data_IF_185528855644
#
_entry.id   IF_185528855644
#
_cell.length_a   1.000
_cell.length_b   1.000
_cell.length_c   1.000
_cell.angle_alpha   90.00
_cell.angle_beta   90.00
_cell.angle_gamma   90.00
#
_symmetry.space_group_name_H-M   'P 1'
#
loop_
_entity.id
_entity.type
_entity.pdbx_description
1 polymer ?
#
# COMPACT_ATOMS: atom_id res chain seq x y z
N UNK A 1 -27.23 -22.45 -23.41
CA UNK A 1 -26.88 -23.10 -22.43
C UNK A 1 -25.65 -22.45 -21.38
N UNK A 2 -25.77 -21.75 -20.32
CA UNK A 2 -24.59 -21.18 -19.53
C UNK A 2 -24.51 -22.09 -18.23
N UNK A 3 -23.01 -22.55 -18.17
CA UNK A 3 -22.62 -23.38 -17.32
C UNK A 3 -22.40 -22.34 -16.55
N UNK A 4 -23.20 -22.09 -14.82
CA UNK A 4 -22.86 -21.64 -14.00
C UNK A 4 -21.77 -22.74 -13.38
N UNK A 5 -20.52 -22.25 -13.07
CA UNK A 5 -19.37 -22.87 -12.00
C UNK A 5 -19.93 -22.64 -10.35
N UNK A 6 -20.88 -23.55 -9.88
CA UNK A 6 -20.65 -23.48 -8.04
C UNK A 6 -19.38 -23.33 -8.02
N UNK A 7 -18.65 -22.60 -7.52
CA UNK A 7 -16.92 -22.34 -7.50
C UNK A 7 -17.67 -22.42 -5.45
N UNK A 8 -17.39 -23.95 -4.81
CA UNK A 8 -17.23 -24.29 -3.77
C UNK A 8 -16.62 -23.16 -3.11
N UNK A 9 -17.09 -22.65 -1.84
CA UNK A 9 -16.54 -21.63 -1.26
C UNK A 9 -15.49 -22.52 -0.01
N UNK A 10 -14.09 -23.02 -0.39
CA UNK A 10 -13.05 -22.96 0.59
C UNK A 10 -13.00 -21.97 1.20
N UNK A 11 -13.12 -21.88 2.55
CA UNK A 11 -13.07 -20.91 3.64
C UNK A 11 -11.47 -20.38 2.95
N UNK A 12 -11.39 -19.09 2.40
CA UNK A 12 -10.01 -18.60 1.88
C UNK A 12 -9.53 -17.96 3.04
N UNK A 13 -8.12 -18.44 2.98
CA UNK A 13 -6.92 -18.07 4.31
C UNK A 13 -6.78 -16.60 3.56
N UNK A 14 -6.48 -15.80 4.66
CA UNK A 14 -6.26 -14.17 4.20
C UNK A 14 -5.19 -14.08 3.38
N UNK A 15 -3.71 -15.12 3.29
CA UNK A 15 -3.25 -15.14 2.19
C UNK A 15 -3.77 -15.11 0.67
N UNK A 16 -4.92 -16.19 0.26
CA UNK A 16 -5.71 -16.09 -0.44
C UNK A 16 -6.59 -14.71 -1.33
N UNK A 17 -7.06 -14.14 -0.16
CA UNK A 17 -7.69 -12.63 -0.26
C UNK A 17 -6.33 -11.61 -0.61
N UNK A 18 -5.06 -11.67 0.23
CA UNK A 18 -3.95 -11.13 -0.13
C UNK A 18 -3.80 -11.01 -1.67
N UNK A 19 -2.82 -12.37 -2.17
CA UNK A 19 -2.80 -12.66 -3.50
C UNK A 19 -4.17 -12.38 -4.95
N UNK A 20 -5.44 -12.23 -3.96
CA UNK A 20 -6.35 -11.64 -5.31
C UNK A 20 -6.05 -10.14 -5.43
N UNK A 21 -5.86 -9.56 -3.77
CA UNK A 21 -5.83 -8.25 -3.72
C UNK A 21 -4.53 -7.74 -5.26
N UNK A 22 -3.33 -8.53 -4.97
CA UNK A 22 -2.10 -8.46 -5.33
C UNK A 22 -2.51 -8.18 -6.91
N UNK A 23 -2.76 -9.32 -7.50
CA UNK A 23 -3.23 -9.29 -8.93
C UNK A 23 -4.46 -8.17 -9.70
N UNK A 24 -5.58 -7.92 -8.79
CA UNK A 24 -6.53 -7.24 -9.10
C UNK A 24 -6.57 -5.56 -8.78
N UNK A 25 -6.02 -5.12 -8.28
CA UNK A 25 -5.84 -3.75 -7.57
C UNK A 25 -5.01 -2.78 -8.58
N UNK A 26 -6.44 -2.07 -8.84
CA UNK A 26 -5.69 -0.99 -9.71
C UNK A 26 -4.69 -0.41 -9.93
N UNK A 27 -4.50 0.19 -9.01
CA UNK A 27 -2.84 1.30 -8.09
C UNK A 27 -1.66 0.70 -8.49
N UNK A 28 -1.28 -1.14 -8.38
CA UNK A 28 -0.49 -1.58 -8.54
C UNK A 28 -0.62 -2.04 -10.06
N UNK A 29 -1.45 -2.14 -10.47
CA UNK A 29 -1.31 -2.19 -12.59
C UNK A 29 -0.77 -0.96 -12.60
N UNK A 30 -1.66 0.29 -12.47
CA UNK A 30 -1.06 1.44 -13.30
C UNK A 30 -0.04 2.17 -12.69
N UNK A 31 0.63 1.43 -11.25
CA UNK A 31 2.00 1.95 -11.15
C UNK A 31 2.92 0.98 -12.16
N UNK A 32 2.48 -0.01 -12.53
CA UNK A 32 3.56 -1.17 -13.40
C UNK A 32 3.09 -0.62 -14.57
N UNK A 33 2.05 0.39 -15.09
CA UNK A 33 2.36 0.49 -16.50
C UNK A 33 3.29 2.18 -16.78
N UNK A 34 2.79 2.69 -15.20
CA UNK A 34 4.22 4.14 -15.14
C UNK A 34 5.00 3.66 -15.20
N UNK A 35 5.70 2.92 -14.56
CA UNK A 35 7.35 2.47 -14.34
C UNK A 35 7.42 1.64 -15.92
N UNK A 36 6.71 1.04 -16.46
CA UNK A 36 7.12 0.68 -18.20
C UNK A 36 7.59 2.04 -18.97
N UNK A 37 6.38 2.84 -18.79
CA UNK A 37 6.59 4.09 -19.17
C UNK A 37 7.77 4.82 -19.12
N UNK A 38 7.98 5.01 -18.04
CA UNK A 38 9.35 5.69 -17.50
C UNK A 38 10.67 4.92 -17.73
N UNK A 39 10.34 3.77 -17.95
CA UNK A 39 11.93 2.82 -19.00
C UNK A 39 11.65 2.46 -19.96
N UNK A 40 10.65 3.20 -21.16
CA UNK A 40 11.22 3.53 -22.35
C UNK A 40 11.62 5.65 -22.49
N UNK A 41 11.15 5.93 -21.36
CA UNK A 41 11.01 7.20 -21.50
C UNK A 41 13.02 7.46 -21.29
N UNK A 42 13.30 6.52 -20.33
CA UNK A 42 14.77 6.52 -20.05
C UNK A 42 15.76 6.09 -21.25
N UNK A 43 15.02 5.22 -21.95
CA UNK A 43 15.92 4.58 -23.00
C UNK A 43 15.63 5.76 -24.23
N UNK A 44 14.59 6.31 -24.76
CA UNK A 44 14.38 7.44 -25.56
C UNK A 44 15.41 8.74 -25.35
N UNK A 45 15.76 8.88 -24.15
CA UNK A 45 16.53 10.15 -23.45
C UNK A 45 18.20 9.57 -23.82
N UNK A 46 18.42 8.25 -24.61
CA UNK A 46 19.97 7.79 -24.56
C UNK A 46 19.90 7.36 -26.32
N UNK A 47 18.92 8.24 -27.20
CA UNK A 47 18.85 7.94 -28.32
C UNK A 47 20.29 8.98 -29.02
N UNK A 48 20.31 8.80 -30.39
CA UNK A 48 20.74 9.86 -30.77
C UNK A 48 19.81 11.12 -31.40
N UNK A 49 20.48 12.27 -31.24
CA UNK A 49 19.71 13.02 -31.87
C UNK A 49 19.06 13.16 -33.41
N UNK A 50 17.94 13.92 -33.98
CA UNK A 50 17.50 14.10 -34.40
C UNK A 50 18.42 14.55 -35.90
N UNK A 51 18.03 13.51 -37.62
CA UNK A 51 18.63 14.31 -38.50
C UNK A 51 18.05 16.06 -38.74
N UNK A 52 19.22 16.53 -38.70
CA UNK A 52 18.92 18.25 -39.17
C UNK A 52 19.27 18.09 -40.99
N UNK A 53 17.85 18.35 -41.91
CA UNK A 53 18.06 18.89 -42.89
C UNK A 53 17.84 20.33 -43.04
N UNK A 54 19.36 20.98 -43.34
CA UNK A 54 18.79 22.13 -43.96
C UNK A 54 18.88 22.83 -45.62
N UNK A 55 17.81 23.40 -45.60
CA UNK A 55 17.79 23.93 -47.69
C UNK A 55 17.78 25.51 -47.79
N UNK A 56 19.00 26.34 -48.03
CA UNK A 56 18.65 27.78 -47.60
C UNK A 56 19.36 28.24 -49.24
N UNK A 57 17.77 28.48 -50.46
CA UNK A 57 17.98 29.34 -51.59
C UNK A 57 18.57 30.53 -51.32
N UNK A 58 19.32 31.34 -52.04
CA UNK A 58 19.86 32.75 -52.02
C UNK A 58 19.22 32.95 -53.65
N UNK A 59 18.17 34.58 -53.31
CA UNK A 59 17.98 35.42 -54.32
C UNK A 59 19.40 36.61 -54.54
N UNK A 60 19.29 36.61 -56.11
CA UNK A 60 19.59 37.89 -56.30
C UNK A 60 19.07 38.85 -56.63
N UNK A 61 19.32 40.18 -56.57
CA UNK A 61 18.38 41.26 -56.49
C UNK A 61 18.28 41.69 -58.31
N UNK A 62 19.16 41.07 -58.95
CA UNK A 62 18.83 41.39 -60.60
C UNK A 62 18.91 40.23 -61.70
N UNK A 63 18.54 39.19 -60.94
CA UNK A 63 17.87 37.98 -62.08
C UNK A 63 17.19 37.29 -61.40
N UNK A 64 16.19 36.86 -62.11
CA UNK A 64 15.10 35.99 -61.46
C UNK A 64 15.14 34.78 -61.52
N UNK A 65 14.75 34.15 -60.21
CA UNK A 65 15.23 32.99 -59.20
C UNK A 65 15.79 32.60 -58.52
N UNK A 66 16.36 31.54 -58.38
CA UNK A 66 17.38 31.04 -57.11
C UNK A 66 18.56 31.22 -57.58
N UNK A 67 19.82 32.41 -57.71
CA UNK A 67 20.70 32.49 -57.57
C UNK A 67 21.67 31.36 -57.07
N UNK A 68 22.00 31.13 -56.27
CA UNK A 68 22.38 29.50 -55.65
C UNK A 68 21.48 28.96 -54.35
N UNK A 69 22.02 27.88 -54.21
CA UNK A 69 21.79 27.47 -53.05
C UNK A 69 22.26 26.65 -52.44
N UNK A 70 22.21 26.32 -50.96
CA UNK A 70 22.94 25.14 -50.07
C UNK A 70 21.65 23.88 -49.66
N UNK A 71 22.34 23.29 -49.46
CA UNK A 71 21.78 22.38 -48.48
C UNK A 71 22.74 20.88 -47.59
N UNK A 72 22.26 21.10 -46.59
CA UNK A 72 23.29 20.62 -45.50
C UNK A 72 22.57 19.41 -44.68
N UNK A 73 23.00 18.01 -44.58
CA UNK A 73 22.20 17.75 -43.78
C UNK A 73 23.46 17.03 -42.47
N UNK A 74 22.84 17.60 -41.49
CA UNK A 74 24.25 16.66 -40.32
C UNK A 74 23.48 15.92 -39.08
N UNK A 75 23.87 15.01 -38.48
CA UNK A 75 23.70 14.47 -37.56
C UNK A 75 25.01 14.87 -36.34
N UNK A 76 24.05 15.14 -35.14
CA UNK A 76 24.97 15.11 -33.83
C UNK A 76 25.05 13.82 -33.14
N UNK A 77 25.96 13.93 -32.39
CA UNK A 77 26.43 12.80 -31.29
C UNK A 77 27.02 13.63 -30.15
N UNK A 78 26.79 12.71 -28.72
CA UNK A 78 27.40 13.08 -28.00
C UNK A 78 28.71 12.10 -27.87
N UNK A 79 29.55 12.34 -27.01
CA UNK A 79 30.69 11.58 -26.93
C UNK A 79 30.07 10.22 -26.22
N UNK A 80 30.77 9.44 -26.90
CA UNK A 80 30.45 7.68 -26.53
C UNK A 80 30.49 7.34 -25.36
N UNK A 81 31.00 8.00 -24.01
CA UNK A 81 31.51 7.80 -22.69
C UNK A 81 30.12 8.11 -21.93
N UNK A 82 29.47 9.47 -22.74
CA UNK A 82 27.86 9.81 -22.06
C UNK A 82 26.88 8.61 -22.75
N UNK A 83 26.42 8.11 -23.43
CA UNK A 83 25.62 7.16 -23.58
C UNK A 83 25.99 6.25 -22.51
N UNK A 84 27.25 5.50 -22.40
CA UNK A 84 27.71 4.38 -21.30
C UNK A 84 26.81 5.33 -19.72
N UNK A 85 27.13 6.19 -19.44
CA UNK A 85 26.91 6.81 -18.10
C UNK A 85 25.28 6.91 -18.24
N UNK A 86 24.85 7.35 -19.09
CA UNK A 86 23.60 7.46 -19.15
C UNK A 86 22.29 6.48 -19.30
N UNK A 87 22.74 5.33 -19.86
CA UNK A 87 22.39 3.90 -20.03
C UNK A 87 22.85 3.16 -18.50
N UNK A 88 23.29 3.58 -17.66
CA UNK A 88 23.77 3.11 -16.26
C UNK A 88 22.98 3.76 -15.06
N UNK A 89 22.87 5.41 -15.57
CA UNK A 89 21.83 5.96 -14.82
C UNK A 89 20.44 5.69 -15.15
N UNK A 90 20.29 5.44 -15.93
CA UNK A 90 18.53 4.81 -16.46
C UNK A 90 18.22 3.28 -15.95
N UNK A 91 19.43 2.47 -15.76
CA UNK A 91 18.92 1.09 -15.13
C UNK A 91 19.23 1.42 -13.85
N UNK A 92 19.27 2.40 -12.95
CA UNK A 92 19.78 2.56 -11.81
C UNK A 92 18.46 2.99 -11.05
N UNK A 93 17.69 4.24 -12.34
CA UNK A 93 16.23 4.71 -12.05
C UNK A 93 15.32 3.56 -11.68
N UNK A 94 15.86 2.64 -13.16
CA UNK A 94 14.44 1.67 -12.70
C UNK A 94 14.60 1.00 -11.53
N UNK A 95 15.43 0.74 -11.18
CA UNK A 95 16.02 -0.10 -9.60
C UNK A 95 15.13 0.46 -8.98
N UNK A 96 15.21 2.15 -8.97
CA UNK A 96 13.88 3.25 -7.96
C UNK A 96 13.06 2.81 -8.24
N UNK A 97 12.56 2.73 -9.18
CA UNK A 97 11.01 2.66 -9.64
C UNK A 97 10.34 1.15 -9.34
N UNK A 98 11.65 0.34 -9.36
CA UNK A 98 10.50 -1.22 -8.67
C UNK A 98 10.82 -1.32 -7.36
N UNK A 99 11.43 -0.93 -6.89
CA UNK A 99 11.64 -0.68 -5.29
C UNK A 99 10.31 0.07 -4.85
N UNK A 100 10.24 1.66 -5.52
CA UNK A 100 9.08 2.56 -5.16
C UNK A 100 7.61 1.29 -5.40
N UNK A 101 7.54 0.67 -6.62
CA UNK A 101 6.28 -0.28 -6.32
C UNK A 101 6.40 -1.78 -5.11
N UNK A 102 7.88 -2.06 -4.93
CA UNK A 102 7.37 -3.06 -3.79
C UNK A 102 6.99 -2.18 -2.56
N UNK A 103 7.23 -1.39 -2.36
CA UNK A 103 6.86 0.12 -1.47
C UNK A 103 5.57 -0.10 -1.38
N UNK A 104 4.64 0.20 -2.64
CA UNK A 104 3.08 1.21 -2.08
C UNK A 104 2.66 -0.41 -2.45
N UNK A 105 3.10 -2.19 -3.00
CA UNK A 105 2.53 -3.06 -2.89
C UNK A 105 2.12 -3.35 -1.46
N UNK A 106 3.47 -3.37 -0.41
CA UNK A 106 3.53 -3.83 0.77
C UNK A 106 2.43 -3.37 1.59
N UNK A 107 2.11 -1.78 1.15
CA UNK A 107 1.07 -0.62 1.51
C UNK A 107 -0.20 -1.06 1.50
N UNK A 108 -0.64 -1.46 0.53
CA UNK A 108 -1.68 -1.97 0.21
C UNK A 108 -2.26 -3.26 0.46
N UNK A 109 -1.13 -4.02 0.42
CA UNK A 109 -0.76 -5.48 1.20
C UNK A 109 -1.54 -5.48 2.37
N UNK A 110 -0.82 -4.88 3.26
CA UNK A 110 -0.88 -4.43 4.71
C UNK A 110 -2.14 -4.12 5.10
N UNK A 111 -2.77 -2.67 4.42
CA UNK A 111 -4.16 -2.62 4.15
C UNK A 111 -5.28 -3.67 4.10
N UNK A 112 -4.72 -4.05 2.81
CA UNK A 112 -5.98 -5.58 3.09
C UNK A 112 -6.08 -6.34 4.52
N UNK A 113 -4.48 -6.93 5.09
CA UNK A 113 -4.74 -7.65 5.27
C UNK A 113 -5.22 -7.24 7.19
N UNK A 114 -4.85 -5.57 7.35
CA UNK A 114 -5.67 -5.13 8.04
C UNK A 114 -7.58 -4.93 8.21
N UNK A 115 -7.85 -5.06 6.96
CA UNK A 115 -9.48 -5.20 6.82
C UNK A 115 -9.77 -5.90 6.64
N UNK A 116 -9.28 -7.23 6.46
CA UNK A 116 -9.37 -9.06 6.58
C UNK A 116 -9.46 -9.51 8.24
N UNK A 117 -8.73 -8.85 9.13
CA UNK A 117 -8.27 -8.52 10.70
C UNK A 117 -9.62 -7.61 11.34
N UNK A 118 -10.29 -6.67 10.62
CA UNK A 118 -11.15 -6.12 10.83
C UNK A 118 -12.63 -6.98 10.81
N UNK A 119 -12.88 -7.42 9.65
CA UNK A 119 -14.07 -8.43 9.19
C UNK A 119 -13.60 -9.60 10.47
N UNK A 120 -12.85 -10.14 10.27
CA UNK A 120 -12.56 -11.28 11.48
C UNK A 120 -12.96 -10.79 12.81
N UNK A 121 -12.82 -9.88 13.34
CA UNK A 121 -13.30 -8.94 14.87
C UNK A 121 -14.76 -8.94 14.74
N UNK A 122 -15.42 -8.44 13.45
CA UNK A 122 -16.55 -8.09 13.54
C UNK A 122 -17.62 -9.49 13.69
N UNK A 123 -16.51 -10.38 12.85
CA UNK A 123 -17.26 -11.97 12.76
C UNK A 123 -17.73 -12.47 14.25
N UNK A 124 -16.28 -12.36 15.00
CA UNK A 124 -16.92 -12.31 16.39
C UNK A 124 -17.43 -11.45 17.28
N UNK A 125 -17.61 -10.58 17.28
CA UNK A 125 -18.60 -9.44 17.51
C UNK A 125 -19.68 -10.10 17.89
N UNK A 126 -20.38 -10.02 16.15
CA UNK A 126 -21.28 -10.06 15.86
C UNK A 126 -22.25 -11.64 16.39
N UNK A 127 -21.57 -12.68 16.29
CA UNK A 127 -21.58 -14.39 16.83
C UNK A 127 -21.66 -13.97 18.56
N UNK A 128 -20.87 -13.46 19.10
CA UNK A 128 -20.88 -13.00 20.52
C UNK A 128 -22.71 -12.05 21.06
N UNK A 129 -22.84 -11.37 19.88
CA UNK A 129 -24.40 -10.45 20.37
C UNK A 129 -25.51 -10.91 19.94
N UNK A 130 -25.62 -11.94 19.20
CA UNK A 130 -26.09 -12.86 18.64
C UNK A 130 -26.32 -13.83 19.56
N UNK A 131 -25.70 -14.99 20.31
CA UNK A 131 -25.35 -15.49 21.36
C UNK A 131 -26.52 -14.94 22.55
N UNK A 132 -26.10 -13.29 22.71
CA UNK A 132 -27.17 -12.30 23.72
C UNK A 132 -27.64 -12.45 23.33
N UNK A 133 -28.41 -11.62 22.29
CA UNK A 133 -29.84 -11.63 21.79
C UNK A 133 -30.57 -12.68 21.83
N UNK A 134 -29.98 -14.47 21.73
CA UNK A 134 -30.96 -15.47 21.74
C UNK A 134 -30.95 -15.93 23.46
N UNK A 135 -30.17 -15.20 24.11
CA UNK A 135 -30.35 -15.53 25.48
C UNK A 135 -31.57 -14.43 26.10
N UNK A 136 -32.07 -12.96 25.55
CA UNK A 136 -32.09 -11.85 25.75
C UNK A 136 -34.24 -12.49 25.52
N UNK A 137 -34.03 -12.99 24.56
CA UNK A 137 -35.30 -13.59 23.80
C UNK A 137 -36.07 -14.94 25.10
N UNK A 138 -35.30 -15.82 25.38
CA UNK A 138 -35.78 -16.71 25.80
C UNK A 138 -35.74 -16.25 27.19
N UNK A 139 -35.08 -15.16 27.83
CA UNK A 139 -35.08 -14.73 28.77
C UNK A 139 -36.68 -13.80 29.06
N UNK A 140 -37.00 -13.46 28.21
CA UNK A 140 -38.34 -12.92 27.46
C UNK A 140 -39.59 -13.75 27.85
N UNK A 141 -39.63 -14.76 26.86
CA UNK A 141 -40.35 -15.20 27.02
C UNK A 141 -41.02 -16.34 28.19
N UNK A 142 -39.72 -16.34 29.26
CA UNK A 142 -39.77 -16.72 30.33
C UNK A 142 -40.54 -15.87 31.27
N UNK A 143 -40.06 -14.56 31.52
CA UNK A 143 -40.77 -13.56 32.43
C UNK A 143 -41.99 -12.95 31.66
N UNK A 144 -42.11 -13.24 30.42
CA UNK A 144 -43.74 -13.01 30.12
C UNK A 144 -44.79 -14.19 30.91
N UNK A 145 -44.06 -15.15 30.67
CA UNK A 145 -45.28 -16.19 31.14
C UNK A 145 -45.09 -16.11 32.80
N UNK A 146 -44.12 -15.82 33.92
CA UNK A 146 -43.93 -15.24 35.07
C UNK A 146 -44.93 -14.39 35.41
N UNK A 147 -45.05 -13.28 34.91
CA UNK A 147 -45.61 -12.04 34.98
C UNK A 147 -47.22 -11.93 34.63
N UNK A 148 -47.31 -13.01 33.81
CA UNK A 148 -48.80 -13.84 33.68
C UNK A 148 -49.65 -14.15 34.22
N UNK A 149 -48.70 -14.79 35.47
CA UNK A 149 -48.98 -15.29 36.94
C UNK A 149 -48.66 -15.13 37.94
N UNK A 150 -48.34 -13.67 37.95
CA UNK A 150 -48.07 -12.80 39.05
C UNK A 150 -47.12 -13.20 39.65
N UNK A 151 -45.63 -14.12 39.14
CA UNK A 151 -44.36 -14.17 39.82
C UNK A 151 -43.58 -13.16 39.12
N UNK A 152 -43.78 -12.21 38.59
CA UNK A 152 -42.75 -10.72 37.89
C UNK A 152 -43.48 -9.43 37.99
N UNK A 153 -42.64 -8.73 38.01
CA UNK A 153 -43.18 -6.85 37.64
C UNK A 153 -43.03 -6.66 36.59
N UNK A 154 -43.59 -5.76 35.99
CA UNK A 154 -44.00 -4.74 34.83
C UNK A 154 -42.33 -4.18 34.60
N UNK A 155 -41.58 -4.02 35.57
CA UNK A 155 -39.89 -3.61 35.91
C UNK A 155 -39.19 -4.49 35.17
N UNK A 156 -39.35 -5.76 35.48
CA UNK A 156 -38.57 -6.46 34.89
C UNK A 156 -38.44 -6.60 33.93
N UNK A 157 -40.05 -7.25 33.54
CA UNK A 157 -40.14 -7.28 31.32
C UNK A 157 -39.76 -6.33 30.87
N UNK A 158 -39.68 -4.83 31.23
CA UNK A 158 -39.42 -4.09 30.77
C UNK A 158 -38.33 -4.19 30.71
N UNK A 159 -37.25 -4.47 31.27
CA UNK A 159 -36.23 -4.18 31.63
C UNK A 159 -35.54 -5.23 30.25
N UNK A 160 -36.01 -5.93 30.08
CA UNK A 160 -35.65 -7.44 29.42
C UNK A 160 -35.79 -6.22 27.64
N UNK A 161 -36.67 -6.21 27.58
CA UNK A 161 -37.64 -5.80 26.83
C UNK A 161 -36.11 -4.33 26.20
N UNK A 162 -35.83 -3.72 26.98
CA UNK A 162 -34.78 -2.32 26.50
C UNK A 162 -33.63 -3.08 26.34
N UNK A 163 -33.45 -3.96 26.83
CA UNK A 163 -31.96 -4.80 26.87
C UNK A 163 -31.95 -5.17 24.98
N UNK A 164 -33.08 -6.33 25.18
CA UNK A 164 -33.10 -6.65 23.38
C UNK A 164 -33.34 -5.42 22.58
N UNK A 165 -34.05 -4.47 22.54
CA UNK A 165 -33.61 -3.04 21.70
C UNK A 165 -32.55 -2.82 21.25
N UNK A 166 -31.79 -2.74 22.65
CA UNK A 166 -30.22 -2.37 22.48
C UNK A 166 -29.64 -3.05 21.37
N UNK A 167 -29.40 -4.28 22.12
CA UNK A 167 -28.49 -5.75 21.63
C UNK A 167 -29.04 -5.55 20.33
N UNK A 168 -30.29 -5.34 19.30
CA UNK A 168 -30.79 -4.81 17.49
C UNK A 168 -29.93 -4.26 17.15
N UNK A 169 -29.84 -2.66 17.87
CA UNK A 169 -29.13 -1.74 17.63
C UNK A 169 -27.15 -1.65 17.58
N UNK A 170 -27.11 -2.47 18.87
CA UNK A 170 -25.87 -3.15 18.56
C UNK A 170 -25.05 -4.07 17.04
N UNK A 171 -26.03 -4.95 16.94
CA UNK A 171 -25.96 -6.10 15.67
C UNK A 171 -26.16 -4.94 14.25
N UNK A 172 -27.15 -3.75 14.01
CA UNK A 172 -26.91 -3.11 12.93
C UNK A 172 -25.85 -2.32 12.76
N UNK A 173 -25.05 -2.07 13.99
CA UNK A 173 -23.77 -1.16 13.70
C UNK A 173 -22.75 -2.26 13.71
N UNK A 174 -22.93 -3.47 13.97
CA UNK A 174 -22.14 -4.80 13.60
C UNK A 174 -21.71 -5.14 12.39
N UNK A 175 -23.20 -5.06 11.59
CA UNK A 175 -23.42 -5.51 10.34
C UNK A 175 -22.91 -4.48 9.67
N UNK A 176 -23.04 -2.80 9.95
CA UNK A 176 -22.57 -1.76 8.70
C UNK A 176 -21.10 -1.87 9.12
N UNK A 177 -20.38 -2.31 10.37
CA UNK A 177 -18.65 -2.14 10.06
C UNK A 177 -18.38 -3.15 9.40
N UNK A 178 -18.99 -3.88 9.69
CA UNK A 178 -18.48 -5.28 8.62
C UNK A 178 -18.83 -5.06 6.91
N UNK A 179 -19.96 -4.88 6.88
CA UNK A 179 -20.09 -4.01 5.72
C UNK A 179 -19.46 -3.18 4.87
N UNK A 180 -18.84 -2.07 5.74
CA UNK A 180 -18.14 -0.71 5.38
C UNK A 180 -16.88 -1.93 4.79
N UNK A 181 -16.44 -2.55 5.60
CA UNK A 181 -15.20 -3.48 5.79
C UNK A 181 -14.51 -4.04 4.20
N UNK A 182 -15.85 -4.38 3.69
CA UNK A 182 -15.89 -5.36 2.48
C UNK A 182 -15.84 -5.15 1.95
N UNK A 183 -16.74 -3.93 1.63
CA UNK A 183 -16.93 -2.64 0.50
C UNK A 183 -15.26 -2.34 0.12
N UNK A 184 -14.61 -1.72 1.03
CA UNK A 184 -13.27 -1.75 1.14
C UNK A 184 -12.16 -2.61 0.88
N UNK A 185 -12.08 -3.22 1.76
CA UNK A 185 -11.27 -4.66 0.79
C UNK A 185 -11.89 -4.66 -0.62
N UNK A 186 -13.34 -4.94 -1.08
CA UNK A 186 -13.51 -5.11 -2.40
C UNK A 186 -13.03 -3.69 -3.66
N UNK A 187 -13.03 -2.82 -2.93
CA UNK A 187 -12.04 -1.85 -3.68
C UNK A 187 -11.10 -1.79 -3.96
N UNK A 188 -10.19 -2.75 -2.65
CA UNK A 188 -8.71 -2.91 -2.85
C UNK A 188 -8.37 -3.87 -3.99
N UNK A 189 -9.49 -4.78 -4.17
CA UNK A 189 -9.15 -5.78 -4.73
C UNK A 189 -10.17 -5.52 -6.29
N UNK A 190 -9.55 -4.42 -6.87
CA UNK A 190 -10.27 -3.75 -8.31
C UNK A 190 -11.68 -4.18 -8.07
N UNK A 191 -12.38 -3.89 -7.21
CA UNK A 191 -13.82 -4.05 -7.20
C UNK A 191 -14.94 -5.03 -7.82
N UNK A 192 -13.56 -6.68 -7.81
CA UNK A 192 -14.11 -7.83 -7.83
C UNK A 192 -14.68 -8.48 -6.52
N UNK A 193 -15.60 -8.82 -6.50
CA UNK A 193 -16.08 -9.73 -5.20
C UNK A 193 -15.13 -10.60 -4.18
N UNK A 194 -14.96 -10.53 -3.40
CA UNK A 194 -14.19 -10.99 -2.61
C UNK A 194 -15.09 -11.12 -0.91
N UNK A 195 -14.56 -12.49 -0.74
CA UNK A 195 -15.39 -13.17 0.88
C UNK A 195 -13.99 -13.45 1.69
N UNK A 196 -14.57 -13.14 2.87
CA UNK A 196 -13.50 -13.26 4.33
C UNK A 196 -14.59 -13.81 5.41
N UNK A 197 -15.02 -15.09 5.60
CA UNK A 197 -15.83 -15.67 6.24
C UNK A 197 -15.32 -16.37 8.02
N UNK A 198 -13.89 -16.17 8.14
CA UNK A 198 -13.07 -16.63 8.73
C UNK A 198 -13.70 -15.64 10.06
N UNK A 199 -13.41 -16.50 11.91
CA UNK A 199 -13.96 -15.90 12.95
C UNK A 199 -12.45 -16.21 13.83
N UNK A 200 -11.62 -16.79 12.97
CA UNK A 200 -10.01 -17.09 14.27
C UNK A 200 -9.06 -16.33 13.08
N UNK A 201 -8.02 -15.77 14.05
CA UNK A 201 -7.04 -15.14 13.59
C UNK A 201 -5.72 -15.87 13.10
N UNK A 202 -4.97 -15.38 12.39
CA UNK A 202 -3.85 -15.88 12.16
C UNK A 202 -2.74 -16.51 13.19
N UNK A 203 -2.18 -17.44 13.24
CA UNK A 203 -1.47 -17.87 14.61
C UNK A 203 -0.09 -17.39 14.14
N UNK A 204 -0.07 -16.49 15.48
CA UNK A 204 1.41 -15.08 15.38
C UNK A 204 2.70 -15.78 14.85
N UNK A 205 3.78 -15.67 14.17
CA UNK A 205 5.39 -16.23 14.24
C UNK A 205 5.56 -16.62 15.39
N UNK A 206 6.53 -17.30 15.87
CA UNK A 206 7.10 -17.86 17.18
C UNK A 206 8.73 -16.93 17.24
N UNK A 207 8.82 -16.00 16.23
CA UNK A 207 10.19 -15.29 16.57
C UNK A 207 10.45 -14.40 17.80
N UNK A 208 11.52 -14.43 18.19
CA UNK A 208 12.02 -13.64 19.45
C UNK A 208 12.22 -11.96 18.98
N UNK A 209 12.11 -11.22 20.04
CA UNK A 209 11.96 -9.93 19.79
C UNK A 209 13.19 -9.41 19.34
N UNK A 210 14.57 -10.05 19.08
CA UNK A 210 15.58 -9.32 18.39
C UNK A 210 15.69 -10.09 16.73
N UNK A 211 15.34 -10.99 16.68
CA UNK A 211 14.91 -11.79 14.96
C UNK A 211 13.39 -10.76 15.08
N UNK A 212 12.62 -10.43 15.42
CA UNK A 212 11.24 -9.24 14.88
C UNK A 212 11.82 -8.19 14.61
N UNK A 213 12.79 -7.67 14.90
CA UNK A 213 13.61 -6.23 14.75
C UNK A 213 14.39 -6.43 13.60
N UNK A 214 15.35 -7.21 13.82
CA UNK A 214 16.40 -7.37 12.72
C UNK A 214 15.22 -7.34 11.60
N UNK A 215 14.48 -8.78 11.08
CA UNK A 215 13.81 -8.42 10.02
C UNK A 215 12.97 -7.23 9.51
N UNK A 216 12.16 -6.50 10.60
CA UNK A 216 11.75 -5.73 10.33
C UNK A 216 12.50 -4.39 9.54
N UNK A 217 13.52 -4.45 10.33
CA UNK A 217 14.59 -3.16 9.92
C UNK A 217 15.24 -3.40 8.48
N UNK A 218 15.52 -5.07 8.41
CA UNK A 218 16.40 -5.15 7.27
C UNK A 218 15.82 -5.27 6.02
N UNK A 219 14.45 -5.41 6.36
CA UNK A 219 13.75 -5.97 4.96
C UNK A 219 12.65 -4.92 4.22
N UNK A 220 13.00 -3.67 5.50
CA UNK A 220 12.23 -2.13 4.87
C UNK A 220 12.48 -1.93 3.64
N UNK A 221 11.11 -2.24 2.88
CA UNK A 221 11.40 -1.26 1.55
C UNK A 221 11.41 0.14 1.30
N UNK A 222 10.84 0.71 2.02
CA UNK A 222 11.49 2.32 2.16
C UNK A 222 12.50 2.55 2.77
N UNK A 223 13.61 1.63 3.24
CA UNK A 223 15.15 1.93 3.18
C UNK A 223 15.56 1.86 2.10
N UNK A 224 15.26 0.66 1.50
CA UNK A 224 15.21 0.33 -0.08
C UNK A 224 15.92 0.42 -0.60
N UNK A 225 13.94 1.37 -0.69
CA UNK A 225 13.74 2.81 -1.94
C UNK A 225 15.28 3.66 -2.16
N UNK A 226 14.82 4.44 -0.67
CA UNK A 226 16.24 5.68 -0.34
C UNK A 226 16.93 4.81 -0.55
N UNK A 227 17.86 3.89 -0.05
CA UNK A 227 19.31 3.50 -0.89
C UNK A 227 19.34 3.35 -2.44
N UNK A 228 18.43 3.34 -2.91
CA UNK A 228 18.48 3.01 -4.96
C UNK A 228 18.33 4.19 -4.93
N UNK A 229 17.82 4.90 -4.32
CA UNK A 229 17.43 6.61 -4.86
C UNK A 229 19.41 7.28 -4.83
N UNK A 230 20.05 6.76 -3.94
CA UNK A 230 21.37 7.30 -3.49
C UNK A 230 22.30 6.59 -4.82
N UNK A 231 22.09 5.37 -5.25
CA UNK A 231 22.79 4.91 -6.01
C UNK A 231 22.61 5.78 -7.63
N UNK A 232 21.42 6.13 -7.60
CA UNK A 232 21.03 6.65 -8.56
C UNK A 232 21.62 8.02 -9.04
N UNK A 233 21.62 9.14 -7.71
CA UNK A 233 21.79 10.26 -7.63
C UNK A 233 23.23 10.45 -7.67
N UNK A 234 23.87 9.86 -7.56
CA UNK A 234 25.46 9.53 -7.53
C UNK A 234 25.89 9.23 -8.88
N UNK A 235 24.56 8.14 -9.24
CA UNK A 235 25.19 8.08 -10.82
C UNK A 235 25.09 9.30 -11.77
N UNK A 236 23.84 10.23 -11.34
CA UNK A 236 23.50 11.20 -12.10
C UNK A 236 24.79 12.43 -12.25
N UNK A 237 25.38 12.40 -10.95
CA UNK A 237 26.71 13.56 -10.53
C UNK A 237 27.66 13.18 -11.36
N UNK A 238 27.59 11.40 -12.16
CA UNK A 238 28.68 11.27 -12.89
C UNK A 238 28.40 11.62 -14.28
N UNK A 239 27.16 11.45 -14.60
CA UNK A 239 26.50 11.97 -15.79
C UNK A 239 26.71 13.76 -16.03
N UNK A 240 26.57 14.38 -14.76
CA UNK A 240 26.70 15.56 -14.90
C UNK A 240 28.30 16.41 -15.22
N UNK A 241 28.89 15.38 -14.50
CA UNK A 241 30.42 15.43 -14.90
C UNK A 241 31.00 15.38 -16.38
N UNK A 242 30.04 14.88 -17.25
CA UNK A 242 30.27 14.46 -18.60
C UNK A 242 30.06 15.81 -18.99
N UNK A 243 28.67 16.44 -18.44
CA UNK A 243 28.13 17.53 -19.30
C UNK A 243 28.67 18.75 -20.29
N UNK A 244 29.90 19.14 -19.83
CA UNK A 244 30.90 19.89 -20.13
C UNK A 244 31.75 19.75 -21.49
N UNK A 245 31.63 17.92 -21.81
CA UNK A 245 32.31 17.04 -23.12
C UNK A 245 31.72 17.81 -24.40
N UNK A 246 32.36 18.64 -25.63
CA UNK A 246 32.10 18.79 -26.71
C UNK A 246 31.06 18.05 -27.23
N UNK A 247 29.78 18.35 -28.07
CA UNK A 247 28.97 17.39 -28.84
C UNK A 247 30.21 17.44 -30.20
N UNK A 248 29.87 16.34 -30.70
CA UNK A 248 30.30 16.38 -32.13
C UNK A 248 29.21 16.43 -33.27
N UNK A 249 29.42 16.78 -34.48
CA UNK A 249 28.65 16.92 -35.59
C UNK A 249 28.87 16.17 -36.95
N UNK A 250 28.78 15.28 -37.86
CA UNK A 250 28.95 14.80 -39.03
C UNK A 250 27.97 15.69 -39.85
N UNK A 251 28.42 15.89 -41.23
CA UNK A 251 27.55 16.18 -42.14
C UNK A 251 27.93 16.19 -43.89
N UNK A 252 27.00 16.37 -44.33
CA UNK A 252 27.20 16.52 -45.92
C UNK A 252 26.39 17.90 -46.03
N UNK A 253 27.06 18.78 -47.32
CA UNK A 253 27.27 19.60 -47.85
C UNK A 253 26.58 19.84 -48.90
N UNK A 254 26.21 20.72 -49.74
CA UNK A 254 26.08 20.89 -51.24
C UNK A 254 25.67 21.62 -51.84
N UNK A 255 26.13 22.75 -52.24
CA UNK A 255 25.96 24.29 -52.81
C UNK A 255 26.06 24.04 -53.98
N UNK A 256 25.07 24.65 -54.70
CA UNK A 256 24.94 25.07 -55.89
C UNK A 256 24.55 26.18 -56.50
N UNK A 257 25.37 26.91 -57.40
CA UNK A 257 25.71 27.95 -57.79
C UNK A 257 25.36 28.31 -59.87
N UNK A 258 24.23 28.48 -60.18
CA UNK A 258 24.02 28.05 -61.43
C UNK A 258 23.99 26.97 -62.14
N UNK A 259 24.70 26.53 -62.54
CA UNK A 259 25.10 25.28 -63.41
C UNK A 259 25.94 23.89 -62.45
N UNK A 260 27.17 24.83 -61.88
CA UNK A 260 28.04 24.30 -61.13
C UNK A 260 27.31 23.91 -59.76
N UNK A 261 27.84 22.52 -59.43
CA UNK A 261 27.29 21.40 -57.80
C UNK A 261 28.72 21.61 -57.59
N UNK A 262 29.24 21.93 -56.20
CA UNK A 262 30.30 21.47 -55.13
C UNK A 262 29.74 20.88 -54.03
N UNK A 263 30.08 19.51 -53.69
CA UNK A 263 29.72 18.71 -52.25
C UNK A 263 31.09 18.56 -51.66
N UNK A 264 30.75 18.62 -50.32
CA UNK A 264 31.22 18.29 -49.13
C UNK A 264 31.25 17.84 -47.97
N UNK A 265 32.31 17.16 -46.93
CA UNK A 265 31.90 16.77 -46.01
C UNK A 265 31.92 18.17 -44.60
N UNK A 266 31.01 18.01 -43.88
CA UNK A 266 30.52 18.72 -42.62
C UNK A 266 31.18 18.26 -41.16
N UNK A 267 32.28 18.88 -40.84
CA UNK A 267 32.59 17.86 -39.54
C UNK A 267 32.72 19.70 -38.29
N UNK A 268 31.44 19.52 -37.39
CA UNK A 268 31.42 20.25 -36.79
C UNK A 268 31.52 19.84 -35.04
N UNK A 269 30.49 20.96 -34.32
CA UNK A 269 30.63 20.53 -32.76
C UNK A 269 30.10 22.03 -31.79
N UNK A 270 29.43 21.23 -30.82
CA UNK A 270 29.20 22.54 -29.89
C UNK A 270 29.77 22.35 -28.56
N UNK A 271 30.22 23.38 -28.02
CA UNK A 271 30.94 23.46 -26.41
C UNK A 271 30.38 23.77 -25.66
N UNK A 272 29.32 23.15 -24.51
CA UNK A 272 28.54 23.88 -24.02
C UNK A 272 29.44 24.69 -22.68
N UNK A 273 29.66 26.00 -22.97
CA UNK A 273 30.56 26.96 -22.07
C UNK A 273 28.96 27.42 -21.11
N UNK A 274 28.22 27.50 -21.50
CA UNK A 274 26.94 28.30 -20.76
C UNK A 274 26.06 26.96 -20.18
N UNK A 275 25.12 26.09 -20.86
CA UNK A 275 24.61 25.48 -20.43
C UNK A 275 24.89 24.11 -19.41
N UNK A 276 26.01 24.09 -18.92
CA UNK A 276 26.50 22.82 -18.15
C UNK A 276 27.28 23.77 -16.98
N UNK A 277 27.09 25.03 -16.64
CA UNK A 277 27.43 26.21 -15.62
C UNK A 277 26.23 25.23 -14.64
N UNK A 278 26.65 24.86 -13.60
CA UNK A 278 25.80 24.43 -12.31
C UNK A 278 24.92 23.01 -11.92
N UNK A 279 25.17 22.42 -13.33
CA UNK A 279 24.86 20.72 -13.39
C UNK A 279 25.55 19.96 -12.56
N UNK A 280 26.12 20.11 -12.11
CA UNK A 280 27.22 19.17 -11.17
C UNK A 280 27.11 19.80 -10.11
N UNK A 281 26.93 20.91 -9.51
CA UNK A 281 26.23 21.68 -8.27
C UNK A 281 24.86 20.84 -7.81
N UNK A 282 23.85 21.05 -9.03
CA UNK A 282 22.94 20.98 -8.60
C UNK A 282 22.87 19.23 -8.21
N UNK A 283 23.42 18.27 -9.07
CA UNK A 283 23.53 17.03 -9.01
C UNK A 283 23.96 16.64 -7.77
N UNK A 284 25.00 17.28 -7.05
CA UNK A 284 25.63 16.89 -5.75
C UNK A 284 24.91 17.23 -4.72
N UNK A 285 23.88 18.36 -4.68
CA UNK A 285 23.01 18.67 -3.86
C UNK A 285 22.16 17.46 -3.59
N UNK A 286 21.35 17.22 -4.65
CA UNK A 286 20.71 16.04 -5.12
C UNK A 286 20.92 14.88 -4.30
N UNK A 287 22.04 14.75 -4.60
CA UNK A 287 23.12 13.37 -4.19
C UNK A 287 22.96 13.54 -2.13
N UNK A 288 23.11 14.88 -2.01
CA UNK A 288 23.58 15.11 -0.39
C UNK A 288 21.86 14.99 0.10
N UNK A 289 20.99 15.38 -1.14
CA UNK A 289 19.50 15.14 -0.52
C UNK A 289 19.15 13.66 -0.27
N UNK A 290 19.63 12.85 -1.35
CA UNK A 290 19.16 11.51 -1.31
C UNK A 290 19.98 10.89 0.01
N UNK A 291 21.26 11.07 0.57
CA UNK A 291 21.60 10.22 1.47
C UNK A 291 21.20 11.06 2.70
N UNK A 292 20.77 12.01 3.05
CA UNK A 292 19.40 12.68 4.13
C UNK A 292 18.47 11.70 4.65
N UNK A 293 17.83 11.68 3.24
CA UNK A 293 16.38 10.87 2.74
C UNK A 293 16.52 9.88 3.44
N UNK A 294 17.71 9.20 3.23
CA UNK A 294 17.90 7.07 3.27
C UNK A 294 18.58 7.51 4.55
N UNK A 295 19.31 7.97 5.00
CA UNK A 295 19.26 8.27 6.22
C UNK A 295 18.03 8.50 7.34
N UNK A 296 17.39 9.59 7.06
CA UNK A 296 16.27 9.59 8.14
C UNK A 296 15.32 8.37 7.50
N UNK A 297 15.01 8.04 6.64
CA UNK A 297 14.37 6.24 6.73
C UNK A 297 15.04 5.28 7.44
N UNK A 298 16.18 5.19 7.62
CA UNK A 298 16.68 4.06 8.43
C UNK A 298 16.10 4.24 9.43
N UNK A 299 16.28 5.72 10.24
CA UNK A 299 16.19 6.36 11.69
C UNK A 299 14.18 5.92 12.05
N UNK A 300 13.64 6.02 10.84
CA UNK A 300 11.86 5.45 10.64
C UNK A 300 11.89 4.69 11.03
N UNK A 301 12.51 3.87 10.64
CA UNK A 301 12.46 2.18 10.17
C UNK A 301 12.27 1.46 11.38
N UNK A 302 13.85 1.85 12.05
CA UNK A 302 14.53 1.55 13.79
C UNK A 302 13.39 1.73 14.71
N UNK A 303 13.07 2.92 14.79
CA UNK A 303 11.86 3.50 15.24
C UNK A 303 10.26 2.78 15.44
N UNK A 304 9.85 2.80 14.09
CA UNK A 304 8.92 2.26 14.15
C UNK A 304 8.77 0.60 14.66
N UNK A 305 10.15 0.05 14.13
CA UNK A 305 9.85 -1.37 14.64
C UNK A 305 10.01 -2.01 15.66
N UNK A 306 10.57 -0.92 16.93
CA UNK A 306 11.01 -1.03 18.32
C UNK A 306 9.84 -0.22 18.80
N UNK A 307 8.94 0.30 18.17
CA UNK A 307 7.33 0.95 18.94
C UNK A 307 6.47 0.12 19.01
N UNK A 308 6.31 -0.75 17.62
CA UNK A 308 5.52 -1.59 17.51
C UNK A 308 5.64 -3.08 18.12
N UNK A 309 6.97 -3.36 18.50
CA UNK A 309 7.32 -4.23 19.18
C UNK A 309 7.17 -4.28 20.68
N UNK A 310 6.82 -2.73 21.17
CA UNK A 310 6.69 -2.69 22.28
C UNK A 310 5.44 -2.37 22.82
N UNK A 311 3.99 -2.21 21.56
CA UNK A 311 2.98 -1.74 21.52
C UNK A 311 2.57 -3.62 21.67
N UNK A 312 3.07 -4.27 20.33
CA UNK A 312 2.59 -5.54 20.53
C UNK A 312 2.98 -6.59 22.24
N UNK A 313 4.05 -6.58 22.53
CA UNK A 313 4.46 -6.99 24.10
C UNK A 313 2.91 -6.39 25.01
N UNK A 314 2.50 -5.27 25.09
CA UNK A 314 1.60 -4.51 25.79
C UNK A 314 0.31 -4.88 25.86
N UNK A 315 0.34 -4.92 24.34
CA UNK A 315 -1.43 -5.87 24.06
C UNK A 315 -1.51 -7.20 24.29
N UNK A 316 -0.34 -8.06 24.33
CA UNK A 316 -0.33 -9.55 24.60
C UNK A 316 -0.54 -9.53 26.42
N UNK A 317 0.27 -8.58 26.87
CA UNK A 317 0.06 -8.33 28.42
C UNK A 317 -1.41 -8.17 29.20
N UNK A 318 -2.08 -7.47 28.19
CA UNK A 318 -3.20 -6.90 28.89
C UNK A 318 -4.44 -8.02 27.95
N UNK A 319 -4.41 -8.98 26.89
CA UNK A 319 -5.00 -9.79 26.85
C UNK A 319 -5.03 -11.20 27.49
N UNK A 320 -3.73 -11.47 27.85
CA UNK A 320 -3.05 -12.51 29.40
C UNK A 320 -4.20 -11.86 30.36
N UNK A 321 -4.71 -10.73 30.79
CA UNK A 321 -4.91 -10.29 31.95
C UNK A 321 -6.75 -11.30 31.75
N UNK A 322 -7.09 -11.24 30.75
CA UNK A 322 -8.48 -11.58 30.32
C UNK A 322 -8.68 -13.08 30.26
N UNK A 323 -9.47 -13.81 31.27
CA UNK A 323 -9.78 -15.00 31.73
C UNK A 323 -11.16 -15.61 30.93
N UNK A 324 -11.13 -15.52 29.44
CA UNK A 324 -12.35 -15.67 28.43
C UNK A 324 -13.00 -16.92 29.07
N UNK A 325 -12.94 -18.01 29.33
CA UNK A 325 -13.81 -19.40 29.70
C UNK A 325 -14.12 -18.83 31.23
N UNK A 326 -13.85 -18.31 32.20
CA UNK A 326 -14.45 -17.82 33.30
C UNK A 326 -14.94 -16.70 33.40
N UNK A 327 -15.06 -15.86 32.34
CA UNK A 327 -16.33 -15.02 31.81
C UNK A 327 -16.98 -15.76 30.92
N UNK A 328 -17.03 -16.80 30.33
CA UNK A 328 -18.56 -17.22 29.53
C UNK A 328 -19.23 -18.19 30.89
N UNK A 329 -18.03 -19.09 31.96
CA UNK A 329 -19.10 -19.78 32.86
C UNK A 329 -19.77 -18.56 34.02
N UNK A 330 -19.02 -17.29 33.97
CA UNK A 330 -20.26 -16.88 34.81
C UNK A 330 -21.33 -16.19 34.30
N UNK A 331 -21.06 -15.74 32.83
CA UNK A 331 -22.84 -15.44 32.41
C UNK A 331 -23.26 -16.83 32.58
N UNK A 332 -22.97 -17.82 32.09
CA UNK A 332 -24.44 -19.32 32.72
C UNK A 332 -25.29 -19.54 34.06
N UNK A 333 -23.67 -19.06 35.11
CA UNK A 333 -24.17 -18.93 36.22
C UNK A 333 -25.00 -18.02 36.67
N UNK A 334 -25.02 -16.72 35.99
CA UNK A 334 -25.97 -15.69 36.20
C UNK A 334 -27.56 -15.91 35.40
N UNK A 335 -27.37 -16.89 33.92
CA UNK A 335 -28.22 -16.90 33.86
C UNK A 335 -29.57 -18.27 34.46
N UNK A 336 -28.37 -19.13 35.29
CA UNK A 336 -29.16 -20.37 35.89
C UNK A 336 -29.87 -19.39 37.42
N UNK A 337 -29.01 -18.43 37.48
CA UNK A 337 -29.53 -17.77 39.51
C UNK A 337 -30.56 -16.95 38.69
N UNK A 338 -30.83 -16.05 37.63
CA UNK A 338 -32.08 -15.20 37.17
C UNK A 338 -33.27 -16.30 36.93
N UNK A 339 -32.70 -17.12 36.51
CA UNK A 339 -34.09 -18.10 35.62
C UNK A 339 -34.54 -18.83 37.24
N UNK A 340 -33.56 -19.32 38.21
CA UNK A 340 -34.43 -19.56 39.38
C UNK A 340 -34.78 -19.10 40.87
N UNK A 341 -34.64 -17.41 39.95
CA UNK A 341 -35.07 -16.22 41.11
C UNK A 341 -33.98 -16.10 42.23
N UNK A 342 -32.98 -16.22 42.43
CA UNK A 342 -31.98 -16.12 43.18
C UNK A 342 -31.26 -14.64 43.23
N UNK A 343 -31.21 -14.06 42.29
CA UNK A 343 -30.82 -12.71 41.63
C UNK A 343 -31.94 -11.89 41.16
N UNK A 344 -32.11 -10.69 41.08
CA UNK A 344 -33.39 -10.10 40.07
C UNK A 344 -32.88 -9.96 39.14
N UNK A 345 -33.60 -9.66 38.00
CA UNK A 345 -33.04 -9.36 36.67
C UNK A 345 -32.17 -8.09 36.40
N UNK A 346 -32.62 -7.45 37.13
CA UNK A 346 -31.78 -5.84 37.18
C UNK A 346 -30.17 -6.28 38.01
N UNK A 347 -29.84 -7.04 38.84
CA UNK A 347 -28.37 -7.96 38.96
C UNK A 347 -28.10 -8.87 37.92
N UNK A 348 -28.73 -9.51 37.32
CA UNK A 348 -28.51 -10.33 36.27
C UNK A 348 -27.67 -9.13 35.15
N UNK A 349 -28.48 -8.07 34.79
CA UNK A 349 -28.34 -7.17 33.10
C UNK A 349 -26.98 -6.64 34.04
N UNK A 350 -26.81 -5.76 35.23
CA UNK A 350 -25.42 -5.42 35.91
C UNK A 350 -24.24 -6.27 35.47
N UNK A 351 -24.37 -7.39 35.90
CA UNK A 351 -22.97 -8.36 35.60
C UNK A 351 -22.95 -8.89 34.60
N UNK A 352 -23.96 -8.86 33.64
CA UNK A 352 -23.79 -9.54 32.57
C UNK A 352 -23.28 -8.38 31.47
N UNK A 353 -23.54 -7.34 31.61
CA UNK A 353 -23.19 -6.24 30.95
C UNK A 353 -21.62 -5.88 31.20
N UNK A 354 -21.37 -6.25 32.53
CA UNK A 354 -20.03 -6.07 32.37
C UNK A 354 -19.46 -6.85 31.62
N UNK A 355 -19.72 -8.34 31.97
CA UNK A 355 -18.71 -9.42 31.48
C UNK A 355 -18.89 -9.13 29.71
N UNK A 356 -19.67 -8.70 28.72
CA UNK A 356 -20.08 -8.64 27.99
C UNK A 356 -19.06 -7.59 27.15
N UNK A 357 -19.33 -6.62 28.12
CA UNK A 357 -18.31 -5.37 27.58
C UNK A 357 -16.68 -5.84 27.73
N UNK A 358 -16.30 -6.38 28.56
CA UNK A 358 -14.66 -6.80 28.66
C UNK A 358 -14.56 -8.10 28.10
N UNK A 359 -15.84 -8.78 27.27
CA UNK A 359 -15.36 -9.58 26.41
C UNK A 359 -14.97 -9.00 24.90
N UNK A 360 -15.88 -7.91 24.63
CA UNK A 360 -15.59 -7.10 23.51
C UNK A 360 -14.49 -6.68 23.49
N UNK A 361 -13.58 -6.14 25.56
CA UNK A 361 -13.03 -5.30 24.72
C UNK A 361 -11.33 -6.20 24.77
N UNK A 362 -11.45 -7.47 24.71
CA UNK A 362 -10.99 -8.40 24.83
C UNK A 362 -10.35 -8.82 23.40
N UNK A 363 -11.93 -8.65 22.22
CA UNK A 363 -11.50 -9.05 20.96
C UNK A 363 -10.74 -7.82 20.09
N UNK A 364 -11.04 -6.68 20.67
CA UNK A 364 -10.30 -5.25 20.23
C UNK A 364 -8.82 -5.46 20.54
N UNK A 365 -8.49 -5.76 22.00
CA UNK A 365 -7.22 -6.01 21.75
C UNK A 365 -6.53 -7.27 20.95
N UNK A 366 -7.24 -8.81 21.04
CA UNK A 366 -6.80 -9.43 19.95
C UNK A 366 -6.51 -8.78 18.77
N UNK A 367 -7.40 -7.95 18.28
CA UNK A 367 -7.28 -6.93 16.94
C UNK A 367 -6.42 -6.73 16.62
N UNK A 368 -6.04 -5.32 17.32
CA UNK A 368 -4.82 -4.65 17.81
C UNK A 368 -3.33 -5.28 17.99
N UNK A 369 -3.64 -6.18 18.64
CA UNK A 369 -2.20 -6.74 18.37
C UNK A 369 -2.10 -8.17 17.05
N UNK A 370 -2.87 -8.41 16.21
CA UNK A 370 -2.68 -8.54 15.21
C UNK A 370 -2.30 -7.35 14.10
N UNK A 371 -3.22 -6.22 14.13
CA UNK A 371 -2.38 -5.08 13.43
C UNK A 371 -0.99 -4.77 14.16
N UNK A 372 -0.34 -4.67 15.37
CA UNK A 372 0.91 -5.04 15.42
C UNK A 372 1.83 -6.15 14.54
N UNK A 373 1.05 -6.94 14.69
CA UNK A 373 2.41 -8.47 13.93
C UNK A 373 2.15 -7.94 12.70
N UNK A 374 1.14 -7.77 11.91
CA UNK A 374 1.15 -7.22 10.68
C UNK A 374 1.78 -6.30 10.46
N UNK A 375 2.09 -4.82 11.10
CA UNK A 375 2.75 -3.95 10.90
C UNK A 375 4.59 -4.74 10.75
N UNK A 376 4.51 -4.81 11.78
CA UNK A 376 6.31 -5.92 12.36
C UNK A 376 6.48 -6.61 11.14
N UNK A 377 5.70 -7.35 10.14
CA UNK A 377 5.93 -8.32 9.35
C UNK A 377 5.57 -8.13 8.05
N UNK A 378 5.19 -6.46 8.11
CA UNK A 378 4.35 -6.24 6.60
C UNK A 378 5.51 -5.97 5.43
N UNK A 379 6.69 -6.24 5.79
CA UNK A 379 7.69 -6.63 4.18
C UNK A 379 8.04 -7.86 3.70
N UNK A 380 7.24 -9.04 4.77
CA UNK A 380 7.15 -10.00 4.47
C UNK A 380 5.98 -10.45 3.02
N UNK A 381 4.86 -9.48 3.55
CA UNK A 381 3.74 -9.91 2.38
C UNK A 381 3.84 -9.49 1.09
#
# INVERSE_FOLDING_TARGET
MTFAAVVSAKAQDINAVLKSVEQNNMELKALLKGNEAADIENKSQNTLEDLSIEYSPFFQSETSGIASSELVITQGFDFPTLYGARKKAGQLQRNVLDMQYQTARRDILVNAKKLCLDIINYNKQKQLLQERRKNADELLAMFELKFKNGDATSLELNKIKLDRMNLETELVQADTKHANAMQQLQALNGGLPIEVNMTEYPQAPADDEVTMYEKAVATDWTVRTAQASVLAAEQDVKVNKQSWIPKFEIGYRRNTEGDNASNGFLIGGSIPLFSSKNKVKIAKARQTEAVMQHANARINAENSARTMINQMKQLKASADAYDVPLMRQTLKLLRTAVENGEISVTEYYVEADNIYKNMITYMDIERQYQDALTEIYKNEL
#
